data_IF_844749172728
#
_entry.id   IF_844749172728
#
_cell.length_a   1.000
_cell.length_b   1.000
_cell.length_c   1.000
_cell.angle_alpha   90.00
_cell.angle_beta   90.00
_cell.angle_gamma   90.00
#
_symmetry.space_group_name_H-M   'P 1'
#
loop_
_entity.id
_entity.type
_entity.pdbx_description
1 polymer ?
#
# COMPACT_ATOMS: atom_id res chain seq x y z
N UNK A 1 -0.87 -63.29 -13.69
CA UNK A 1 -0.39 -61.47 -13.84
C UNK A 1 -1.48 -60.92 -13.51
N UNK A 2 -0.37 -60.53 -12.16
CA UNK A 2 -0.85 -59.57 -11.04
C UNK A 2 -0.62 -58.32 -12.03
N UNK A 3 -1.81 -57.45 -12.08
CA UNK A 3 -1.62 -55.95 -12.31
C UNK A 3 -2.57 -55.03 -10.93
N UNK A 4 -1.02 -54.89 -9.93
CA UNK A 4 -1.18 -53.83 -9.05
C UNK A 4 -0.80 -52.27 -9.53
N UNK A 5 -2.65 -51.33 -9.06
CA UNK A 5 -2.74 -50.40 -9.54
C UNK A 5 -2.21 -49.60 -8.59
N UNK A 6 -1.43 -48.74 -8.39
CA UNK A 6 -0.82 -47.83 -7.54
C UNK A 6 -1.67 -46.34 -7.54
N UNK A 7 -2.56 -46.59 -6.83
CA UNK A 7 -2.86 -45.06 -6.33
C UNK A 7 -2.04 -44.20 -5.54
N UNK A 8 -1.63 -43.00 -6.60
CA UNK A 8 -1.44 -42.22 -5.40
C UNK A 8 -2.30 -40.79 -5.11
N UNK A 9 -2.49 -41.04 -3.47
CA UNK A 9 -2.83 -39.83 -3.02
C UNK A 9 -1.69 -39.03 -2.80
N UNK A 10 -2.20 -37.56 -3.51
CA UNK A 10 -1.48 -36.54 -2.72
C UNK A 10 -1.82 -36.04 -2.01
N UNK A 11 -1.38 -36.20 -0.44
CA UNK A 11 -1.80 -35.30 0.51
C UNK A 11 -1.16 -34.00 0.72
N UNK A 12 -1.84 -33.01 0.03
CA UNK A 12 -1.64 -31.45 0.08
C UNK A 12 -2.09 -31.20 1.51
N UNK A 13 -0.74 -31.02 2.35
CA UNK A 13 -0.50 -30.45 3.46
C UNK A 13 -1.35 -28.83 3.21
N UNK A 14 -2.53 -28.92 3.46
CA UNK A 14 -2.65 -27.16 4.16
C UNK A 14 -2.11 -26.80 4.92
N UNK A 15 -0.75 -26.11 5.24
CA UNK A 15 -0.46 -25.21 5.79
C UNK A 15 -1.41 -24.29 6.10
N UNK A 16 -1.72 -24.12 7.29
CA UNK A 16 -2.33 -22.86 7.92
C UNK A 16 -1.17 -21.50 8.42
N UNK A 17 -0.99 -21.00 7.39
CA UNK A 17 -0.02 -19.76 7.51
C UNK A 17 -0.59 -19.00 8.41
N UNK A 18 -0.55 -18.53 9.44
CA UNK A 18 -1.32 -17.42 10.25
C UNK A 18 -1.20 -16.08 8.86
N UNK A 19 -2.61 -15.97 8.25
CA UNK A 19 -3.00 -14.83 7.75
C UNK A 19 -1.75 -13.76 8.20
N UNK A 20 -1.15 -13.29 7.05
CA UNK A 20 -0.05 -11.71 7.90
C UNK A 20 -1.20 -10.66 8.08
N UNK A 21 -0.33 -10.17 8.76
CA UNK A 21 -1.18 -8.30 9.15
C UNK A 21 -1.60 -7.59 7.60
N UNK A 22 -1.39 -7.72 6.60
CA UNK A 22 -1.11 -6.67 5.39
C UNK A 22 -2.43 -7.65 4.34
N UNK A 23 -2.81 -6.33 4.17
CA UNK A 23 -3.85 -6.82 3.07
C UNK A 23 -3.35 -5.70 2.11
N UNK A 24 -3.51 -6.06 0.76
CA UNK A 24 -3.69 -4.79 -0.60
C UNK A 24 -4.70 -4.73 -1.25
N UNK A 25 -4.58 -3.51 -2.06
CA UNK A 25 -5.88 -3.29 -3.04
C UNK A 25 -5.11 -2.23 -3.97
N UNK A 26 -5.60 -2.23 -5.31
CA UNK A 26 -4.96 -1.19 -6.44
C UNK A 26 -6.53 -0.74 -6.99
N UNK A 27 -6.23 0.39 -6.89
CA UNK A 27 -7.26 1.58 -7.86
C UNK A 27 -6.11 1.88 -9.54
N UNK A 28 -7.32 1.27 -10.12
CA UNK A 28 -7.33 1.98 -11.50
C UNK A 28 -7.19 3.57 -11.86
N UNK A 29 -6.42 4.16 -12.84
CA UNK A 29 -6.70 5.21 -13.45
C UNK A 29 -8.08 5.47 -13.71
N UNK A 30 -9.17 6.36 -13.50
CA UNK A 30 -10.50 6.75 -13.44
C UNK A 30 -11.34 5.71 -12.87
N UNK A 31 -11.16 4.88 -11.98
CA UNK A 31 -12.12 4.44 -10.89
C UNK A 31 -12.39 5.57 -9.95
N UNK A 32 -14.00 4.92 -9.49
CA UNK A 32 -14.41 5.52 -8.43
C UNK A 32 -13.91 6.13 -6.81
N UNK A 33 -13.96 6.64 -6.20
CA UNK A 33 -13.20 6.97 -4.98
C UNK A 33 -13.14 5.66 -4.30
N UNK A 34 -14.19 5.08 -4.29
CA UNK A 34 -14.65 4.25 -3.25
C UNK A 34 -14.60 3.16 -3.90
N UNK A 35 -14.31 2.81 -5.25
CA UNK A 35 -13.93 1.68 -6.53
C UNK A 35 -12.11 1.06 -5.97
N UNK A 36 -12.35 -0.35 -6.22
CA UNK A 36 -10.70 -0.81 -5.91
C UNK A 36 -11.24 -2.09 -6.35
N UNK A 37 -10.06 -2.91 -6.38
CA UNK A 37 -9.97 -4.04 -6.48
C UNK A 37 -8.76 -4.95 -5.70
N UNK A 38 -9.61 -5.41 -4.79
CA UNK A 38 -9.14 -6.62 -3.47
C UNK A 38 -8.43 -7.38 -3.77
N UNK A 39 -6.70 -7.20 -3.36
CA UNK A 39 -6.24 -8.08 -3.65
C UNK A 39 -5.70 -9.51 -2.59
N UNK A 40 -6.02 -8.96 -1.50
CA UNK A 40 -6.00 -10.04 -0.38
C UNK A 40 -4.76 -9.77 0.19
N UNK A 41 -3.91 -10.51 1.20
CA UNK A 41 -3.25 -10.99 2.14
C UNK A 41 -1.95 -10.51 1.09
N UNK A 42 -1.23 -9.71 1.61
CA UNK A 42 0.38 -9.15 1.00
C UNK A 42 1.52 -9.48 2.04
N UNK A 43 2.61 -10.07 1.53
CA UNK A 43 3.94 -10.11 2.13
C UNK A 43 4.55 -8.82 1.47
N UNK A 44 5.72 -8.15 1.79
CA UNK A 44 6.81 -7.71 1.54
C UNK A 44 7.09 -8.12 -0.41
N UNK A 45 7.59 -9.16 -0.35
CA UNK A 45 7.62 -9.72 -1.63
C UNK A 45 6.69 -9.37 -2.68
N UNK A 46 5.44 -10.16 -2.18
CA UNK A 46 4.41 -10.29 -3.23
C UNK A 46 3.98 -8.45 -3.32
N UNK A 47 3.62 -7.67 -2.12
CA UNK A 47 3.63 -6.32 -2.91
C UNK A 47 4.56 -5.32 -3.62
N UNK A 48 5.39 -5.89 -3.03
CA UNK A 48 6.78 -4.49 -4.19
C UNK A 48 6.67 -5.72 -5.66
N UNK A 49 7.02 -7.00 -6.11
CA UNK A 49 6.46 -7.48 -7.12
C UNK A 49 5.39 -6.55 -7.98
N UNK A 50 4.15 -6.57 -7.34
CA UNK A 50 3.02 -6.01 -7.63
C UNK A 50 3.35 -4.70 -8.22
N UNK A 51 3.97 -3.53 -7.05
CA UNK A 51 3.97 -2.34 -7.45
C UNK A 51 5.01 -1.87 -8.43
N UNK A 52 6.01 -3.23 -8.79
CA UNK A 52 6.96 -2.87 -9.73
C UNK A 52 6.49 -3.43 -11.42
N UNK A 53 5.77 -3.99 -11.37
CA UNK A 53 4.48 -4.76 -12.35
C UNK A 53 3.44 -3.70 -12.77
N UNK A 54 3.17 -2.98 -11.85
CA UNK A 54 1.88 -2.08 -11.90
C UNK A 54 2.42 -0.87 -13.07
N UNK A 55 1.23 -1.19 -14.04
CA UNK A 55 1.20 0.31 -15.39
C UNK A 55 1.32 1.23 -15.00
N UNK A 56 2.34 2.09 -14.41
CA UNK A 56 2.23 3.56 -13.74
C UNK A 56 2.49 4.26 -15.06
N UNK A 57 2.99 3.87 -15.84
CA UNK A 57 3.48 4.77 -17.07
C UNK A 57 2.23 4.92 -18.06
N UNK A 58 1.60 3.65 -18.28
CA UNK A 58 0.42 3.65 -19.11
C UNK A 58 -0.65 4.03 -18.46
N UNK A 59 -0.47 4.84 -17.22
CA UNK A 59 -2.02 4.98 -15.94
C UNK A 59 -2.13 6.60 -16.01
N UNK A 60 -0.51 7.14 -16.05
CA UNK A 60 -0.38 8.33 -15.40
C UNK A 60 -1.01 9.37 -16.74
N UNK A 61 -2.01 10.29 -15.77
CA UNK A 61 -2.78 11.15 -16.60
C UNK A 61 -3.60 11.09 -17.32
N UNK A 62 -3.93 9.52 -17.53
CA UNK A 62 -5.30 9.28 -18.09
C UNK A 62 -6.82 8.94 -17.27
N UNK A 63 -6.49 9.64 -15.78
CA UNK A 63 -7.57 10.07 -15.06
C UNK A 63 -8.27 11.36 -15.61
N UNK A 64 -9.59 10.92 -16.34
CA UNK A 64 -10.52 11.39 -16.51
C UNK A 64 -11.70 12.11 -15.92
N UNK A 65 -11.41 11.66 -14.59
CA UNK A 65 -12.90 11.53 -13.58
C UNK A 65 -11.96 10.82 -12.69
N UNK A 66 -12.27 10.85 -11.86
CA UNK A 66 -12.04 9.42 -10.29
C UNK A 66 -10.71 10.01 -9.64
N UNK A 67 -10.45 8.71 -9.68
CA UNK A 67 -9.10 8.07 -9.03
C UNK A 67 -7.24 7.99 -9.84
N UNK A 68 -6.43 8.61 -9.19
CA UNK A 68 -5.31 8.66 -9.85
C UNK A 68 -4.77 6.78 -9.79
N UNK A 69 -4.39 6.67 -10.85
CA UNK A 69 -3.96 4.76 -10.48
C UNK A 69 -3.22 5.06 -9.27
N UNK A 70 -3.26 3.77 -8.27
CA UNK A 70 -2.75 3.91 -6.78
C UNK A 70 -2.77 2.54 -6.37
N UNK A 71 -2.05 2.22 -5.35
CA UNK A 71 -1.61 0.66 -5.03
C UNK A 71 -1.21 1.14 -3.28
N UNK A 72 -2.47 0.30 -2.81
CA UNK A 72 -2.29 0.44 -1.37
C UNK A 72 -1.68 -0.51 -0.61
N UNK A 73 -1.61 -0.42 0.61
CA UNK A 73 -1.18 -1.89 1.99
C UNK A 73 -2.02 -1.37 2.71
N UNK A 74 -2.29 -1.94 3.73
CA UNK A 74 -3.01 -1.65 4.76
C UNK A 74 -2.78 -2.72 6.00
N UNK A 75 -2.03 -2.24 7.19
CA UNK A 75 -1.66 -3.23 8.30
C UNK A 75 -2.95 -3.73 9.12
N UNK A 76 -3.71 -4.13 9.50
CA UNK A 76 -5.06 -4.54 10.15
C UNK A 76 -4.48 -4.24 11.80
N UNK A 77 -3.25 -4.66 12.02
CA UNK A 77 -2.85 -4.80 13.65
C UNK A 77 -2.66 -3.09 14.14
N UNK A 78 -1.92 -2.55 13.11
CA UNK A 78 -1.42 -1.28 14.30
C UNK A 78 -2.32 0.13 13.09
N UNK A 79 -3.26 -0.27 12.20
CA UNK A 79 -3.94 0.43 11.53
C UNK A 79 -3.57 1.44 10.67
N UNK A 80 -1.92 1.50 10.15
CA UNK A 80 -1.58 2.34 9.16
C UNK A 80 -2.05 1.54 7.67
N UNK A 81 -2.45 2.56 7.43
CA UNK A 81 -2.22 2.18 5.87
C UNK A 81 -0.94 3.44 5.05
N UNK A 82 -0.87 2.81 4.10
CA UNK A 82 0.25 3.21 3.30
C UNK A 82 -0.10 3.01 1.87
N UNK A 83 0.10 3.93 0.99
CA UNK A 83 -0.48 4.11 -0.19
C UNK A 83 0.51 4.78 -1.17
N UNK A 84 0.69 4.28 -2.68
CA UNK A 84 0.98 5.45 -3.42
C UNK A 84 0.56 5.35 -4.45
N UNK A 85 0.50 6.63 -5.24
CA UNK A 85 -0.20 7.43 -6.60
C UNK A 85 0.64 8.07 -7.21
N UNK A 86 0.77 7.92 -8.55
CA UNK A 86 1.57 8.92 -9.71
C UNK A 86 0.95 10.23 -9.78
N UNK A 87 1.10 11.45 -10.34
CA UNK A 87 1.13 12.54 -10.57
C UNK A 87 2.40 13.01 -11.93
N UNK A 88 1.69 13.78 -12.56
CA UNK A 88 1.63 14.36 -14.06
C UNK A 88 1.53 13.39 -15.40
N UNK A 89 2.47 13.01 -16.02
CA UNK A 89 2.13 12.68 -17.76
C UNK A 89 3.56 11.13 -17.57
N UNK A 90 3.08 10.72 -19.09
CA UNK A 90 3.96 9.47 -19.28
C UNK A 90 5.66 9.68 -19.59
N UNK A 91 5.63 10.34 -19.46
CA UNK A 91 7.49 10.90 -20.25
C UNK A 91 7.67 11.97 -18.96
N UNK A 92 6.84 12.24 -17.80
CA UNK A 92 7.41 13.33 -16.80
C UNK A 92 6.62 13.03 -15.49
N UNK A 93 6.37 11.98 -14.44
CA UNK A 93 5.74 12.07 -13.54
C UNK A 93 6.86 11.56 -12.16
N UNK A 94 5.75 11.70 -11.02
CA UNK A 94 6.48 11.64 -9.61
C UNK A 94 5.54 10.43 -8.83
N UNK A 95 5.82 10.14 -7.91
CA UNK A 95 5.39 9.33 -6.47
C UNK A 95 4.75 10.08 -5.92
N UNK A 96 3.35 10.08 -5.04
CA UNK A 96 3.22 10.47 -4.33
C UNK A 96 2.63 9.03 -3.25
N UNK A 97 3.33 9.59 -2.39
CA UNK A 97 3.61 8.16 -1.00
C UNK A 97 2.53 9.37 -0.14
N UNK A 98 1.76 8.26 0.48
CA UNK A 98 0.82 8.57 1.23
C UNK A 98 0.54 8.15 2.38
N UNK A 99 0.83 7.90 3.77
CA UNK A 99 0.86 7.16 5.10
C UNK A 99 -0.55 8.11 6.11
N UNK A 100 -1.19 7.08 6.55
CA UNK A 100 -2.46 7.10 7.14
C UNK A 100 -2.29 6.60 8.33
N UNK A 101 -1.99 7.42 9.53
CA UNK A 101 -1.73 6.79 10.66
C UNK A 101 -2.71 7.36 11.84
N UNK A 102 -3.04 6.25 13.33
CA UNK A 102 -4.20 7.33 13.96
C UNK A 102 -3.01 8.54 14.65
N UNK A 103 -3.61 9.45 14.99
CA UNK A 103 -3.25 10.62 15.53
C UNK A 103 -4.28 11.20 16.56
N UNK A 104 -3.49 11.71 18.09
CA UNK A 104 -4.67 12.33 18.72
C UNK A 104 -4.33 13.91 18.54
N UNK A 105 -5.51 14.26 18.28
CA UNK A 105 -5.27 15.81 18.13
C UNK A 105 -6.31 16.55 19.50
N UNK A 106 -6.57 17.36 19.81
CA UNK A 106 -6.62 18.17 20.50
C UNK A 106 -8.26 18.99 19.77
N UNK A 107 -9.76 19.24 19.82
CA UNK A 107 -10.22 20.01 19.38
C UNK A 107 -10.07 21.68 19.98
N UNK A 108 -10.33 22.39 18.94
CA UNK A 108 -9.82 23.73 19.06
C UNK A 108 -10.32 24.37 20.61
N UNK A 109 -9.65 25.43 20.91
CA UNK A 109 -9.67 26.02 22.34
C UNK A 109 -9.42 25.12 23.61
N UNK A 110 -8.97 24.30 23.25
CA UNK A 110 -7.64 23.28 24.40
C UNK A 110 -8.89 22.63 25.60
N UNK A 111 -9.77 23.04 25.56
CA UNK A 111 -10.91 22.20 26.27
C UNK A 111 -11.66 21.20 25.99
N UNK A 112 -11.60 20.40 24.96
CA UNK A 112 -12.27 19.59 24.78
C UNK A 112 -11.22 17.85 24.84
N UNK A 113 -12.40 17.26 24.87
CA UNK A 113 -11.50 15.52 25.36
C UNK A 113 -10.87 15.41 23.64
N UNK A 114 -9.56 14.63 23.83
CA UNK A 114 -8.57 14.25 22.69
C UNK A 114 -9.38 13.60 22.05
N UNK A 115 -9.52 13.38 20.46
CA UNK A 115 -9.98 12.71 19.90
C UNK A 115 -8.74 12.00 18.92
N UNK A 116 -8.86 10.75 18.80
CA UNK A 116 -8.39 9.99 17.73
C UNK A 116 -9.02 10.53 16.21
N UNK A 117 -8.18 10.64 15.20
CA UNK A 117 -8.57 10.56 13.75
C UNK A 117 -7.34 9.95 13.04
N UNK A 118 -7.74 10.18 12.10
CA UNK A 118 -6.88 9.32 10.88
C UNK A 118 -6.38 9.84 10.32
N UNK A 119 -5.09 10.72 10.10
CA UNK A 119 -4.04 11.61 10.06
C UNK A 119 -3.44 11.19 8.41
N UNK A 120 -3.67 11.85 8.08
CA UNK A 120 -2.98 11.59 6.37
C UNK A 120 -1.44 12.61 6.23
N UNK A 121 -0.50 11.91 5.56
CA UNK A 121 0.41 12.88 5.24
C UNK A 121 1.43 12.46 4.21
N UNK A 122 1.30 13.33 3.32
CA UNK A 122 1.37 13.10 1.84
C UNK A 122 2.85 13.60 1.66
N UNK A 123 3.97 13.29 0.39
CA UNK A 123 5.06 13.61 0.26
C UNK A 123 5.18 12.87 -1.15
N UNK A 124 6.15 13.98 -2.21
CA UNK A 124 7.02 13.25 -3.31
C UNK A 124 8.05 12.85 -3.18
N UNK A 125 7.72 11.72 -4.10
CA UNK A 125 9.12 10.85 -4.49
C UNK A 125 9.45 11.23 -5.60
N UNK A 126 10.36 11.18 -6.02
CA UNK A 126 10.83 11.34 -7.64
C UNK A 126 11.20 10.29 -8.23
N UNK A 127 11.74 9.09 -6.94
CA UNK A 127 12.21 7.81 -7.62
C UNK A 127 11.96 6.67 -7.22
N UNK A 128 11.78 5.69 -7.98
CA UNK A 128 10.96 4.47 -7.82
C UNK A 128 11.88 3.42 -6.48
N UNK A 129 13.07 3.64 -6.19
CA UNK A 129 13.85 3.11 -5.65
C UNK A 129 13.12 3.94 -4.12
N UNK A 130 12.77 4.63 -3.81
CA UNK A 130 13.12 5.62 -2.94
C UNK A 130 11.22 5.24 -2.22
N UNK A 131 10.43 4.56 -2.82
CA UNK A 131 9.17 4.21 -2.63
C UNK A 131 9.93 3.01 -1.90
N UNK A 132 10.48 1.78 -2.72
CA UNK A 132 10.61 0.76 -2.24
C UNK A 132 11.19 0.75 -1.13
N UNK A 133 12.55 1.77 -0.89
CA UNK A 133 12.83 1.44 0.37
C UNK A 133 12.03 1.75 1.79
N UNK A 134 11.27 2.75 1.54
CA UNK A 134 10.05 3.02 2.50
C UNK A 134 8.82 1.76 2.74
N UNK A 135 8.69 1.39 1.53
CA UNK A 135 7.84 -0.02 1.33
C UNK A 135 8.43 -1.01 2.61
N UNK A 136 9.62 -1.11 2.22
CA UNK A 136 11.05 -2.19 2.91
C UNK A 136 10.17 -1.63 4.69
N UNK A 137 10.72 -0.50 5.02
CA UNK A 137 10.59 0.07 6.45
C UNK A 137 9.14 -0.10 7.28
N UNK A 138 7.63 0.18 6.25
CA UNK A 138 6.47 -0.15 6.62
C UNK A 138 6.16 -1.45 6.86
N UNK A 139 6.83 -2.59 5.72
CA UNK A 139 6.27 -3.77 6.45
C UNK A 139 7.41 -4.53 7.57
N UNK A 140 8.60 -3.55 7.27
CA UNK A 140 9.32 -4.24 8.72
C UNK A 140 8.56 -3.84 10.09
N UNK A 141 7.99 -2.56 10.36
CA UNK A 141 6.83 -2.61 10.89
C UNK A 141 8.29 -0.99 11.75
N UNK A 142 8.74 -0.94 11.17
CA UNK A 142 9.68 0.38 11.42
C UNK A 142 9.10 1.71 11.13
N UNK A 143 8.06 1.98 11.85
CA UNK A 143 7.42 3.51 11.86
C UNK A 143 8.36 4.58 11.78
N UNK A 144 8.63 4.52 12.92
CA UNK A 144 9.51 5.65 12.69
C UNK A 144 10.76 6.30 12.00
N UNK A 145 11.38 5.08 11.63
CA UNK A 145 12.31 5.33 10.72
C UNK A 145 11.57 5.75 8.95
N UNK A 146 10.31 4.73 8.75
CA UNK A 146 9.54 5.24 7.75
C UNK A 146 9.35 6.80 7.74
N UNK A 147 8.50 7.56 8.71
CA UNK A 147 8.28 8.72 9.07
C UNK A 147 9.80 9.68 8.66
N UNK A 148 10.75 9.34 9.56
CA UNK A 148 11.82 10.05 8.85
C UNK A 148 12.48 9.85 7.74
N UNK A 149 12.33 9.09 7.15
CA UNK A 149 12.76 9.09 5.50
C UNK A 149 11.49 9.27 4.51
N UNK A 150 10.62 9.38 5.21
CA UNK A 150 9.34 10.29 4.02
C UNK A 150 9.35 11.88 4.53
N UNK A 151 9.85 11.89 6.01
CA UNK A 151 10.29 14.00 6.19
C UNK A 151 11.51 14.76 5.47
N UNK A 152 11.96 13.84 4.70
CA UNK A 152 13.14 13.99 3.73
C UNK A 152 12.61 14.20 2.60
N UNK A 153 11.95 13.75 2.06
CA UNK A 153 11.30 14.17 0.41
C UNK A 153 9.98 15.07 0.86
N UNK A 154 9.51 16.18 0.19
CA UNK A 154 8.84 17.01 -0.59
C UNK A 154 7.55 16.95 0.46
N UNK A 155 7.25 17.99 1.38
CA UNK A 155 5.79 17.26 1.73
C UNK A 155 4.80 18.43 1.53
N UNK A 156 3.53 17.57 0.91
CA UNK A 156 2.36 18.40 -0.13
C UNK A 156 1.08 18.79 1.03
N UNK A 157 0.84 18.11 2.05
CA UNK A 157 -0.27 18.24 2.59
C UNK A 157 -0.01 18.32 4.15
#
# INVERSE_FOLDING_TARGET
MNRAIFTIIGIILATNTMAGPFTYDIQQAGYDFDQYDLKGEATYEIFIDEFQKFPWVEQVGKNTGGSEPTISVKNKESKIDYWVSVIGKPNEYAYLVGIVQPKMVKSMFGLGKEKEVRWVSIYVAERQQTVEDTFKLYFAGKIPELNQELSRSCFIT
#
